data_IF_184350759802
#
_entry.id   IF_184350759802
#
_cell.length_a   1.000
_cell.length_b   1.000
_cell.length_c   1.000
_cell.angle_alpha   90.00
_cell.angle_beta   90.00
_cell.angle_gamma   90.00
#
_symmetry.space_group_name_H-M   'P 1'
#
loop_
_entity.id
_entity.type
_entity.pdbx_description
1 polymer ?
#
# COMPACT_ATOMS: atom_id res chain seq x y z
N UNK A 1 -28.21 -22.92 15.62
CA UNK A 1 -26.68 -23.24 15.21
C UNK A 1 -26.35 -21.48 15.81
N UNK A 2 -25.54 -20.93 16.27
CA UNK A 2 -25.08 -19.61 16.20
C UNK A 2 -24.20 -19.46 15.17
N UNK A 3 -24.55 -18.58 13.81
CA UNK A 3 -23.74 -18.50 12.88
C UNK A 3 -22.47 -17.66 13.23
N UNK A 4 -21.18 -17.88 13.22
CA UNK A 4 -20.30 -17.79 13.82
C UNK A 4 -19.96 -16.97 11.87
N UNK A 5 -20.06 -15.67 12.39
CA UNK A 5 -19.48 -15.29 10.87
C UNK A 5 -17.75 -15.33 10.97
N UNK A 6 -17.25 -15.77 9.53
CA UNK A 6 -16.01 -16.33 9.41
C UNK A 6 -15.12 -14.75 8.71
N UNK A 7 -14.96 -13.67 10.13
CA UNK A 7 -13.66 -12.93 9.68
C UNK A 7 -14.39 -12.16 8.30
N UNK A 8 -13.66 -10.76 8.33
CA UNK A 8 -13.75 -10.03 7.23
C UNK A 8 -12.53 -10.17 6.00
N UNK A 9 -13.34 -10.28 4.90
CA UNK A 9 -12.41 -10.06 3.77
C UNK A 9 -10.71 -9.52 4.04
N UNK A 10 -10.64 -8.49 4.61
CA UNK A 10 -9.69 -7.84 5.03
C UNK A 10 -8.57 -8.61 6.15
N UNK A 11 -9.25 -9.37 7.05
CA UNK A 11 -8.34 -10.28 8.04
C UNK A 11 -7.56 -11.31 6.95
N UNK A 12 -8.31 -12.00 6.14
CA UNK A 12 -7.42 -13.01 4.57
C UNK A 12 -6.59 -12.17 4.06
N UNK A 13 -6.58 -11.12 3.43
CA UNK A 13 -5.74 -10.75 2.97
C UNK A 13 -4.76 -9.50 3.31
N UNK A 14 -5.04 -9.22 4.29
CA UNK A 14 -3.58 -8.65 5.00
C UNK A 14 -2.32 -9.27 5.30
N UNK A 15 -2.24 -10.68 4.97
CA UNK A 15 -0.87 -11.00 5.26
C UNK A 15 0.18 -10.98 3.77
N UNK A 16 -0.76 -11.05 2.44
CA UNK A 16 -0.42 -10.81 1.24
C UNK A 16 -0.45 -9.55 0.72
N UNK A 17 -1.01 -8.63 1.58
CA UNK A 17 -0.87 -7.06 1.58
C UNK A 17 0.09 -6.97 2.21
N UNK A 18 0.55 -7.64 3.94
CA UNK A 18 1.85 -7.01 4.11
C UNK A 18 3.27 -7.42 3.78
N UNK A 19 3.05 -8.90 3.01
CA UNK A 19 3.90 -9.36 2.64
C UNK A 19 4.47 -8.97 1.15
N UNK A 20 3.52 -8.48 0.32
CA UNK A 20 3.58 -7.82 -0.97
C UNK A 20 3.87 -6.52 -0.94
N UNK A 21 3.63 -5.57 0.81
CA UNK A 21 4.05 -4.23 0.39
C UNK A 21 2.48 -3.43 0.14
N UNK A 22 1.68 -4.01 -0.35
CA UNK A 22 0.53 -3.05 -0.87
C UNK A 22 0.08 -1.92 -0.41
N UNK A 23 0.27 -0.69 -0.51
CA UNK A 23 -0.25 0.10 0.31
C UNK A 23 -1.61 0.59 0.09
N UNK A 24 -2.12 0.46 -1.83
CA UNK A 24 -3.80 1.49 -1.88
C UNK A 24 -3.99 -0.07 -2.38
N UNK A 25 -4.67 -1.29 -1.34
CA UNK A 25 -5.27 -2.37 -2.25
C UNK A 25 -6.51 -2.20 -2.79
N UNK A 26 -6.84 -2.42 -3.86
CA UNK A 26 -7.81 -2.81 -4.38
C UNK A 26 -8.53 -4.56 -4.64
N UNK A 27 -9.02 -4.71 -4.33
CA UNK A 27 -9.43 -6.04 -4.17
C UNK A 27 -10.73 -6.58 -5.38
N UNK A 28 -10.70 -6.93 -5.98
CA UNK A 28 -11.12 -7.25 -7.28
C UNK A 28 -11.11 -8.82 -7.67
N UNK A 29 -13.04 -9.23 -7.95
CA UNK A 29 -13.21 -10.72 -8.34
C UNK A 29 -12.25 -11.04 -9.66
N UNK A 30 -12.07 -12.29 -9.75
CA UNK A 30 -10.99 -12.37 -10.57
C UNK A 30 -12.13 -12.72 -12.09
N UNK A 31 -12.96 -13.20 -11.98
CA UNK A 31 -14.43 -13.79 -12.65
C UNK A 31 -14.74 -12.12 -13.25
N UNK A 32 -15.37 -11.46 -12.74
CA UNK A 32 -15.71 -10.13 -12.91
C UNK A 32 -15.18 -8.87 -13.21
N UNK A 33 -14.08 -8.90 -12.47
CA UNK A 33 -13.18 -7.69 -12.09
C UNK A 33 -14.35 -6.52 -11.19
N UNK A 34 -15.36 -7.07 -10.70
CA UNK A 34 -16.22 -6.67 -9.83
C UNK A 34 -15.44 -6.09 -8.10
N UNK A 35 -15.43 -5.22 -8.23
CA UNK A 35 -14.60 -3.94 -6.56
C UNK A 35 -15.59 -5.11 -5.44
N UNK A 36 -14.98 -5.44 -4.39
CA UNK A 36 -15.21 -5.70 -3.33
C UNK A 36 -15.09 -5.57 -2.27
N UNK A 37 -16.07 -4.87 -1.13
CA UNK A 37 -15.59 -4.54 0.08
C UNK A 37 -14.64 -5.35 1.12
N UNK A 38 -13.43 -4.73 1.51
CA UNK A 38 -12.42 -5.74 2.38
C UNK A 38 -13.62 -6.12 3.67
N UNK A 39 -14.41 -4.79 4.43
CA UNK A 39 -15.48 -5.32 5.48
C UNK A 39 -16.36 -6.68 5.46
N UNK A 40 -16.13 -6.86 3.99
CA UNK A 40 -17.70 -7.60 3.91
C UNK A 40 -17.47 -9.52 4.38
N UNK A 41 -18.02 -10.28 4.77
CA UNK A 41 -17.86 -11.34 5.10
C UNK A 41 -17.41 -12.28 4.36
N UNK A 42 -15.66 -13.09 4.61
CA UNK A 42 -15.22 -13.89 4.10
C UNK A 42 -16.29 -15.23 3.39
N UNK A 43 -17.18 -14.95 3.96
CA UNK A 43 -18.03 -16.53 3.43
C UNK A 43 -18.59 -16.15 2.34
N UNK A 44 -18.88 -15.22 1.72
CA UNK A 44 -19.58 -14.56 0.44
C UNK A 44 -18.45 -14.93 -0.61
N UNK A 45 -17.14 -14.82 -0.44
CA UNK A 45 -16.13 -15.21 -1.50
C UNK A 45 -15.11 -17.17 -1.08
N UNK A 46 -16.00 -17.57 -0.95
CA UNK A 46 -15.65 -19.22 -0.89
C UNK A 46 -15.28 -19.74 -2.33
N UNK A 47 -14.43 -20.20 -2.58
CA UNK A 47 -13.80 -20.44 -3.77
C UNK A 47 -13.62 -19.68 -4.60
N UNK A 48 -14.09 -18.37 -4.77
CA UNK A 48 -13.74 -17.01 -5.73
C UNK A 48 -12.15 -16.76 -5.76
N UNK A 49 -11.18 -16.94 -6.81
CA UNK A 49 -10.23 -16.04 -6.60
C UNK A 49 -10.61 -14.41 -6.82
N UNK A 50 -9.87 -13.70 -6.00
CA UNK A 50 -8.93 -12.35 -5.58
C UNK A 50 -8.18 -11.80 -6.65
N UNK A 51 -7.95 -10.72 -6.91
CA UNK A 51 -7.06 -9.87 -7.94
C UNK A 51 -6.88 -9.24 -6.79
N UNK A 52 -5.37 -8.72 -6.24
CA UNK A 52 -5.51 -7.62 -5.63
C UNK A 52 -4.37 -6.66 -6.41
N UNK A 53 -4.97 -5.75 -6.56
CA UNK A 53 -4.24 -4.89 -7.62
C UNK A 53 -3.68 -3.56 -6.48
N UNK A 54 -2.13 -3.60 -6.28
CA UNK A 54 -1.70 -2.05 -6.13
C UNK A 54 -2.18 -1.11 -7.00
N UNK A 55 -3.61 -0.50 -6.42
CA UNK A 55 -4.26 0.80 -7.27
C UNK A 55 -3.17 1.70 -7.31
N UNK A 56 -2.64 1.86 -8.79
CA UNK A 56 -2.18 3.25 -9.48
C UNK A 56 -3.14 4.38 -9.44
N UNK A 57 -2.62 5.32 -8.69
CA UNK A 57 -3.35 6.37 -7.87
C UNK A 57 -4.63 6.48 -9.02
N UNK A 58 -6.18 6.99 -8.22
CA UNK A 58 -6.58 7.85 -8.96
C UNK A 58 -6.52 9.19 -9.21
N UNK A 59 -6.25 9.51 -10.49
CA UNK A 59 -6.80 10.90 -10.74
C UNK A 59 -7.77 11.42 -10.50
N UNK A 60 -7.85 12.91 -10.00
CA UNK A 60 -9.35 13.48 -9.67
C UNK A 60 -9.38 13.87 -11.34
N UNK A 61 -10.65 13.91 -11.90
CA UNK A 61 -11.31 14.29 -13.28
C UNK A 61 -11.45 16.12 -13.56
N UNK A 62 -10.93 16.64 -12.15
CA UNK A 62 -10.83 18.10 -12.74
C UNK A 62 -9.46 18.52 -12.82
N UNK A 63 -8.36 17.20 -13.04
CA UNK A 63 -7.12 17.61 -13.61
C UNK A 63 -7.46 17.29 -15.20
N UNK A 64 -8.49 16.94 -15.89
CA UNK A 64 -8.71 17.05 -16.91
C UNK A 64 -8.83 18.35 -17.46
N UNK A 65 -9.65 19.10 -17.07
CA UNK A 65 -10.03 20.47 -17.48
C UNK A 65 -8.69 21.62 -17.40
N UNK A 66 -7.95 21.62 -15.82
CA UNK A 66 -7.07 21.90 -15.19
C UNK A 66 -5.87 21.31 -15.27
N UNK A 67 -4.57 21.62 -16.54
CA UNK A 67 -3.34 21.40 -16.45
C UNK A 67 -2.47 21.70 -15.05
N UNK A 68 -3.03 23.03 -14.55
CA UNK A 68 -1.99 23.15 -12.96
C UNK A 68 -2.22 22.29 -12.27
N UNK A 69 -3.64 22.07 -12.04
CA UNK A 69 -4.08 20.84 -10.77
C UNK A 69 -3.46 19.57 -11.28
N UNK A 70 -3.42 19.46 -12.80
CA UNK A 70 -3.20 18.06 -12.88
C UNK A 70 -1.08 17.54 -12.67
N UNK A 71 -1.00 19.34 -12.95
CA UNK A 71 0.55 19.10 -12.64
C UNK A 71 0.88 19.06 -10.91
N UNK A 72 0.41 19.77 -10.36
CA UNK A 72 -0.03 19.52 -8.96
C UNK A 72 0.18 17.94 -8.39
N UNK A 73 -1.20 17.47 -8.61
CA UNK A 73 -1.66 16.24 -8.36
C UNK A 73 -0.55 14.76 -8.53
N UNK A 74 -0.17 15.43 -10.22
CA UNK A 74 1.10 14.32 -9.94
C UNK A 74 2.22 14.75 -9.37
N UNK A 75 2.60 16.07 -8.77
CA UNK A 75 3.66 15.83 -8.05
C UNK A 75 3.47 15.08 -6.59
N UNK A 76 2.56 15.64 -6.05
CA UNK A 76 1.74 15.02 -4.53
C UNK A 76 1.65 13.27 -4.86
N UNK A 77 1.59 13.08 -5.99
CA UNK A 77 1.27 11.21 -6.04
C UNK A 77 2.65 11.01 -5.81
N UNK A 78 3.44 11.10 -6.88
CA UNK A 78 5.05 10.97 -6.63
C UNK A 78 6.15 11.02 -5.64
N UNK A 79 5.63 12.48 -5.05
CA UNK A 79 5.89 12.45 -3.16
C UNK A 79 5.44 11.59 -2.29
N UNK A 80 3.84 10.95 -1.83
CA UNK A 80 3.55 9.81 -1.44
C UNK A 80 4.26 8.31 -1.89
N UNK A 81 4.43 8.26 -3.50
CA UNK A 81 5.28 6.98 -3.55
C UNK A 81 6.41 7.06 -3.18
N UNK A 82 7.37 8.37 -3.31
CA UNK A 82 8.43 8.29 -2.82
C UNK A 82 8.79 8.31 -1.50
N UNK A 83 7.60 8.68 -0.66
CA UNK A 83 7.53 8.19 0.74
C UNK A 83 7.21 6.53 1.49
N UNK A 84 6.51 5.90 0.08
CA UNK A 84 6.06 4.72 0.14
C UNK A 84 7.73 3.92 -0.01
N UNK A 85 8.48 4.21 -0.61
CA UNK A 85 9.55 3.80 -1.42
C UNK A 85 10.75 3.40 -0.03
N UNK A 86 10.59 4.41 0.57
CA UNK A 86 11.51 4.92 1.77
C UNK A 86 10.91 4.04 3.02
N UNK A 87 9.56 3.79 3.05
CA UNK A 87 9.20 2.94 4.09
C UNK A 87 9.69 1.67 4.43
N UNK A 88 9.11 1.09 2.36
CA UNK A 88 9.10 -0.24 2.22
C UNK A 88 10.92 -0.72 2.08
N UNK A 89 11.53 0.27 1.59
CA UNK A 89 13.20 -0.04 2.01
C UNK A 89 13.90 -0.22 3.44
N UNK A 90 13.28 0.18 4.32
CA UNK A 90 13.62 -0.37 5.61
C UNK A 90 13.28 -1.44 5.63
N UNK A 91 11.82 -2.04 5.54
CA UNK A 91 11.01 -3.28 5.46
C UNK A 91 12.02 -4.51 4.96
N UNK A 92 12.16 -4.11 3.82
CA UNK A 92 12.42 -5.23 2.51
C UNK A 92 14.07 -5.07 2.66
N UNK A 93 14.67 -4.40 2.59
CA UNK A 93 16.57 -4.50 3.04
C UNK A 93 16.57 -4.40 4.06
N UNK A 94 16.28 -3.83 5.22
CA UNK A 94 17.05 -3.05 6.50
C UNK A 94 16.79 -4.33 7.34
N UNK A 95 15.84 -5.04 7.40
CA UNK A 95 15.93 -6.23 8.13
C UNK A 95 16.80 -7.25 7.72
N UNK A 96 16.60 -7.80 6.64
CA UNK A 96 17.79 -9.21 6.30
C UNK A 96 19.37 -8.56 6.22
N UNK A 97 19.33 -7.16 6.34
CA UNK A 97 20.75 -6.75 6.37
C UNK A 97 21.13 -6.58 7.66
N UNK A 98 20.43 -6.08 8.44
CA UNK A 98 21.00 -6.00 10.08
C UNK A 98 21.16 -7.81 10.38
N UNK A 99 20.96 -8.71 9.74
CA UNK A 99 21.16 -10.07 10.15
C UNK A 99 22.52 -10.36 9.71
N UNK A 100 22.68 -10.43 8.54
CA UNK A 100 23.86 -10.73 7.79
C UNK A 100 25.28 -9.39 8.29
N UNK A 101 25.13 -8.30 7.77
CA UNK A 101 25.75 -7.55 7.93
C UNK A 101 25.66 -5.47 8.75
N UNK A 102 25.60 -6.21 10.48
CA UNK A 102 25.00 -5.13 11.10
C UNK A 102 25.82 -3.87 11.40
N UNK A 103 27.26 -3.93 10.96
CA UNK A 103 27.79 -2.77 10.71
C UNK A 103 27.30 -1.44 9.59
N UNK A 104 26.71 -1.92 8.61
CA UNK A 104 25.85 -1.63 7.43
C UNK A 104 24.76 -0.91 7.55
N UNK A 105 23.70 -1.36 8.22
CA UNK A 105 22.70 -1.09 8.55
C UNK A 105 22.36 0.59 8.79
N UNK A 106 22.96 0.73 9.93
CA UNK A 106 22.53 2.43 10.33
C UNK A 106 23.08 3.28 9.44
N UNK A 107 24.23 3.08 8.69
CA UNK A 107 25.21 3.62 7.48
C UNK A 107 24.26 4.02 6.83
N UNK A 108 23.08 3.32 6.37
CA UNK A 108 22.69 2.97 5.10
C UNK A 108 21.19 3.47 5.12
N UNK A 109 20.41 3.04 6.14
CA UNK A 109 19.29 2.84 6.53
C UNK A 109 18.73 4.04 7.22
N UNK A 110 19.75 5.07 8.64
CA UNK A 110 19.61 6.23 9.29
C UNK A 110 19.37 7.22 8.31
N UNK A 111 20.36 7.36 7.28
CA UNK A 111 19.73 8.69 6.41
C UNK A 111 18.34 8.38 5.85
N UNK A 112 18.03 7.18 5.46
CA UNK A 112 16.68 6.94 4.64
C UNK A 112 15.58 7.33 5.40
N UNK A 113 15.64 6.80 6.69
CA UNK A 113 14.91 7.09 7.88
C UNK A 113 14.38 8.68 8.17
N UNK A 114 15.49 9.22 8.06
CA UNK A 114 15.78 10.77 8.64
C UNK A 114 14.98 11.26 7.61
N UNK A 115 15.24 10.63 6.23
CA UNK A 115 14.27 11.38 4.94
C UNK A 115 12.84 11.21 5.13
N UNK A 116 12.91 10.02 5.63
CA UNK A 116 11.08 9.54 5.41
C UNK A 116 10.03 10.58 6.62
N UNK A 117 10.90 10.90 7.76
CA UNK A 117 10.19 11.30 8.44
C UNK A 117 10.05 13.08 8.02
N UNK A 118 11.22 13.58 7.32
CA UNK A 118 11.02 14.94 6.65
C UNK A 118 9.82 14.61 5.49
N UNK A 119 9.85 13.83 4.66
CA UNK A 119 9.07 13.64 3.70
C UNK A 119 7.46 13.58 4.22
N UNK A 120 7.52 12.87 5.27
CA UNK A 120 6.16 12.80 5.87
C UNK A 120 5.49 13.99 6.38
N UNK A 121 6.52 14.66 7.36
CA UNK A 121 6.20 16.52 7.68
C UNK A 121 5.72 17.18 6.47
N UNK A 122 6.29 17.18 5.18
CA UNK A 122 5.79 17.40 4.12
C UNK A 122 4.88 17.64 3.71
N UNK A 123 4.41 15.61 3.64
CA UNK A 123 2.73 16.00 3.24
C UNK A 123 1.63 16.08 3.75
N UNK A 124 2.21 16.34 5.12
CA UNK A 124 1.03 16.58 6.35
C UNK A 124 0.92 18.14 6.04
N UNK A 125 1.60 18.63 5.52
CA UNK A 125 1.38 20.46 5.32
C UNK A 125 -0.01 21.17 3.84
#
# INVERSE_FOLDING_TARGET
LPGASPGAISSVVAPVLLKYRVCRPRLLLAGSRAEIDPAADVALLHGEVLLIEDFARQYDPIGDTDRRYRATEKLLHAEEEYLEALCSAKELYARPLARNYPEFHDVIFQPLADLSVVTSEHCQR
#
